data_IF_127428377804
#
_entry.id   IF_127428377804
#
_cell.length_a   1.000
_cell.length_b   1.000
_cell.length_c   1.000
_cell.angle_alpha   90.00
_cell.angle_beta   90.00
_cell.angle_gamma   90.00
#
_symmetry.space_group_name_H-M   'P 1'
#
loop_
_entity.id
_entity.type
_entity.pdbx_description
1 polymer ?
#
# COMPACT_ATOMS: atom_id res chain seq x y z
N UNK A 1 3.10 -11.15 22.03
CA UNK A 1 3.07 -11.05 20.89
C UNK A 1 3.07 -12.44 19.73
N UNK A 2 2.05 -12.71 19.31
CA UNK A 2 2.03 -13.82 18.43
C UNK A 2 3.10 -13.48 17.50
N UNK A 3 2.83 -14.92 16.82
CA UNK A 3 3.91 -15.59 15.56
C UNK A 3 3.33 -14.83 14.65
N UNK A 4 4.19 -14.60 13.68
CA UNK A 4 2.92 -13.74 12.44
C UNK A 4 2.30 -14.76 11.81
N UNK A 5 3.64 -15.96 11.32
CA UNK A 5 2.92 -17.61 10.79
C UNK A 5 1.25 -17.38 11.30
N UNK A 6 1.47 -17.93 12.29
CA UNK A 6 0.57 -18.30 13.28
C UNK A 6 -0.77 -17.06 12.92
N UNK A 7 -0.46 -16.14 13.02
CA UNK A 7 -1.61 -15.19 12.89
C UNK A 7 -1.71 -15.30 11.28
N UNK A 8 -1.40 -15.30 10.72
CA UNK A 8 -1.45 -15.29 8.76
C UNK A 8 -2.54 -16.63 8.67
N UNK A 9 -2.01 -17.68 9.06
CA UNK A 9 -3.39 -18.38 9.23
C UNK A 9 -4.20 -18.52 9.27
N UNK A 10 -4.81 -17.38 10.30
CA UNK A 10 -6.08 -17.07 10.65
C UNK A 10 -6.88 -16.00 9.94
N UNK A 11 -6.24 -15.17 9.07
CA UNK A 11 -7.04 -14.29 8.57
C UNK A 11 -7.49 -14.75 6.80
N UNK A 12 -8.86 -14.26 6.58
CA UNK A 12 -9.62 -14.67 5.48
C UNK A 12 -8.94 -14.32 4.25
N UNK A 13 -8.18 -15.43 3.34
CA UNK A 13 -8.25 -14.90 2.09
C UNK A 13 -8.14 -16.26 1.12
N UNK A 14 -8.10 -16.44 0.00
CA UNK A 14 -8.04 -17.26 -1.13
C UNK A 14 -6.61 -17.44 -1.16
N UNK A 15 -5.76 -18.55 -1.09
CA UNK A 15 -4.68 -19.08 -1.80
C UNK A 15 -3.97 -18.34 -3.27
N UNK A 16 -5.41 -18.23 -3.84
CA UNK A 16 -4.91 -17.37 -5.05
C UNK A 16 -4.54 -16.50 -5.07
N UNK A 17 -4.71 -15.38 -4.32
CA UNK A 17 -4.64 -13.45 -4.29
C UNK A 17 -3.07 -13.30 -3.87
N UNK A 18 -2.36 -14.23 -3.75
CA UNK A 18 -1.06 -13.84 -3.00
C UNK A 18 0.02 -12.28 -3.92
N UNK A 19 -1.02 -11.56 -3.62
CA UNK A 19 0.16 -10.34 -3.65
C UNK A 19 0.82 -9.73 -3.20
N UNK A 20 1.96 -10.12 -2.63
CA UNK A 20 3.35 -9.76 -1.31
C UNK A 20 2.68 -9.21 -0.26
N UNK A 21 2.03 -8.72 -0.33
CA UNK A 21 1.31 -8.33 1.02
C UNK A 21 2.07 -9.18 2.17
N UNK A 22 1.80 -10.82 2.51
CA UNK A 22 1.64 -11.40 3.39
C UNK A 22 3.45 -11.55 3.74
N UNK A 23 4.36 -10.85 2.80
CA UNK A 23 5.80 -11.15 2.74
C UNK A 23 6.70 -9.66 3.42
N UNK A 24 5.46 -8.66 3.27
CA UNK A 24 5.55 -7.46 3.48
C UNK A 24 4.82 -6.78 4.83
N UNK A 25 4.36 -7.52 5.13
CA UNK A 25 4.00 -6.98 7.04
C UNK A 25 4.66 -6.69 7.69
N UNK A 26 5.62 -7.86 7.78
CA UNK A 26 6.53 -7.81 8.93
C UNK A 26 7.72 -6.66 8.67
N UNK A 27 8.05 -6.37 7.50
CA UNK A 27 9.13 -5.14 7.22
C UNK A 27 8.06 -3.73 7.91
N UNK A 28 7.16 -3.61 7.37
CA UNK A 28 6.55 -2.73 8.08
C UNK A 28 5.83 -2.26 9.34
N UNK A 29 5.77 -3.60 10.27
CA UNK A 29 5.76 -3.12 11.51
C UNK A 29 6.93 -3.34 12.39
N UNK A 30 8.23 -4.07 12.01
CA UNK A 30 9.53 -3.36 11.96
C UNK A 30 10.03 -2.15 11.90
N UNK A 31 9.84 -1.26 10.97
CA UNK A 31 10.47 -0.10 10.94
C UNK A 31 9.52 1.02 11.43
N UNK A 32 7.75 0.34 11.97
CA UNK A 32 6.98 1.26 12.76
C UNK A 32 6.75 1.45 13.95
N UNK A 33 7.95 0.30 14.43
CA UNK A 33 7.80 -0.81 15.71
C UNK A 33 7.42 -0.12 16.95
N UNK A 34 8.20 1.09 17.12
CA UNK A 34 7.80 2.02 17.91
C UNK A 34 7.29 3.68 18.39
N UNK A 35 6.21 3.37 17.15
CA UNK A 35 5.20 4.48 16.79
C UNK A 35 3.96 3.91 17.31
N UNK A 36 3.09 5.05 17.08
CA UNK A 36 1.43 4.19 17.51
C UNK A 36 0.87 5.37 16.71
N UNK A 37 -0.51 5.03 16.13
CA UNK A 37 -1.11 5.84 15.55
C UNK A 37 -2.54 5.75 16.03
N UNK A 38 -3.98 6.71 15.82
CA UNK A 38 -5.12 6.77 16.03
C UNK A 38 -5.49 5.22 15.11
N UNK A 39 -5.48 6.73 13.66
CA UNK A 39 -5.76 5.70 12.45
C UNK A 39 -4.69 5.39 11.59
N UNK A 40 -4.92 4.13 10.97
CA UNK A 40 -4.19 3.77 9.52
C UNK A 40 -5.51 3.56 8.60
N UNK A 41 -4.43 4.21 7.24
CA UNK A 41 -5.35 4.03 6.19
C UNK A 41 -4.09 3.01 5.16
N UNK A 42 -4.59 2.17 4.49
CA UNK A 42 -4.42 0.69 3.56
C UNK A 42 -4.82 0.82 2.55
N UNK A 43 -4.36 1.29 1.22
CA UNK A 43 -4.50 1.93 -0.16
C UNK A 43 -4.31 0.77 -0.81
N UNK A 44 -4.97 0.05 -1.57
CA UNK A 44 -4.93 -0.79 -2.45
C UNK A 44 -4.49 -2.36 -1.45
N UNK A 45 -6.13 -2.25 -0.47
CA UNK A 45 -5.88 -3.16 0.79
C UNK A 45 -5.38 -4.73 0.79
N UNK A 46 -6.06 -4.82 -0.67
CA UNK A 46 -6.38 -6.35 -0.87
C UNK A 46 -6.94 -7.07 0.60
N UNK A 47 -6.62 -8.55 0.89
CA UNK A 47 -7.28 -8.92 2.25
C UNK A 47 -6.35 -8.00 3.60
N UNK A 48 -6.10 -7.14 3.23
CA UNK A 48 -5.20 -5.91 4.48
C UNK A 48 -4.23 -6.72 5.70
N UNK A 49 -3.23 -7.52 4.80
CA UNK A 49 -2.58 -7.88 5.65
C UNK A 49 -1.41 -7.03 6.39
N UNK A 50 -1.33 -6.06 5.67
CA UNK A 50 -0.57 -5.15 6.42
C UNK A 50 -0.62 -4.27 7.29
N UNK A 51 -1.89 -3.89 7.41
CA UNK A 51 -2.61 -2.62 8.57
C UNK A 51 -3.45 -3.83 9.07
N UNK A 52 -3.61 -5.12 9.42
CA UNK A 52 -4.23 -5.69 10.18
C UNK A 52 -3.18 -6.55 11.02
N UNK A 53 -1.75 -6.92 10.75
CA UNK A 53 -1.05 -7.30 11.26
C UNK A 53 0.16 -5.73 12.13
N UNK A 54 -0.39 -4.55 11.70
CA UNK A 54 0.06 -3.80 12.35
C UNK A 54 -0.82 -3.26 13.77
N UNK A 55 -2.45 -3.73 13.51
CA UNK A 55 -3.30 -3.41 14.62
C UNK A 55 -2.72 -4.51 15.56
N UNK A 56 -2.49 -6.15 15.45
CA UNK A 56 -2.25 -7.07 16.10
C UNK A 56 -1.28 -6.71 16.49
N UNK A 57 0.15 -6.16 15.95
CA UNK A 57 1.10 -5.41 17.11
C UNK A 57 1.01 -3.95 17.32
N UNK A 58 -0.09 -3.74 17.87
CA UNK A 58 -0.93 -2.60 18.89
C UNK A 58 0.13 -1.52 17.53
N UNK A 59 0.35 -1.32 17.11
CA UNK A 59 1.08 -0.17 15.97
C UNK A 59 -0.21 1.04 15.58
N UNK A 60 -1.26 0.56 15.43
CA UNK A 60 -2.59 1.30 15.07
C UNK A 60 -3.92 1.38 16.38
N UNK A 61 -4.65 1.90 16.37
CA UNK A 61 -6.05 1.19 16.78
C UNK A 61 -6.96 0.80 15.92
N UNK A 62 -7.27 2.21 14.98
CA UNK A 62 -8.40 2.08 13.59
C UNK A 62 -7.82 1.55 12.66
N UNK A 63 -8.09 1.03 11.74
CA UNK A 63 -8.21 0.40 10.81
C UNK A 63 -8.85 1.16 9.31
N UNK A 64 -8.40 1.92 8.12
CA UNK A 64 -9.36 2.16 7.33
C UNK A 64 -8.80 1.53 5.94
N UNK A 65 -9.39 1.01 5.07
CA UNK A 65 -9.08 -0.31 3.86
C UNK A 65 -10.11 0.22 2.73
N UNK A 66 -8.80 0.59 2.07
CA UNK A 66 -9.83 0.72 0.20
C UNK A 66 -9.67 0.01 -0.43
N UNK A 67 -9.83 -0.96 -1.43
CA UNK A 67 -9.68 -1.62 -2.74
C UNK A 67 -11.01 -1.78 -3.56
N UNK A 68 -10.35 -1.87 -4.84
CA UNK A 68 -11.73 -1.75 -6.04
C UNK A 68 -12.11 -3.29 -5.76
N UNK A 69 -11.34 -4.01 -5.69
CA UNK A 69 -12.42 -5.67 -5.39
C UNK A 69 -12.81 -5.79 -4.37
N UNK A 70 -14.52 -5.73 -4.24
CA UNK A 70 -15.21 -5.87 -3.36
C UNK A 70 -14.93 -7.27 -2.47
N UNK A 71 -14.77 -8.24 -2.92
CA UNK A 71 -14.42 -9.69 -2.83
C UNK A 71 -13.15 -9.46 -1.91
N UNK A 72 -12.25 -8.75 -1.70
CA UNK A 72 -11.74 -8.24 -0.75
C UNK A 72 -11.91 -7.76 0.66
N UNK A 73 -12.78 -6.39 0.02
CA UNK A 73 -13.11 -5.69 1.03
C UNK A 73 -14.36 -6.92 2.06
N UNK A 74 -14.62 -7.44 1.63
CA UNK A 74 -15.47 -9.05 2.32
C UNK A 74 -14.85 -9.70 3.36
N UNK A 75 -13.29 -10.36 2.52
CA UNK A 75 -12.31 -10.74 3.25
C UNK A 75 -12.05 -10.18 4.21
N UNK A 76 -11.60 -8.73 4.24
CA UNK A 76 -11.32 -7.69 5.40
C UNK A 76 -12.64 -7.83 6.77
N UNK A 77 -13.30 -7.50 6.22
CA UNK A 77 -14.41 -7.60 7.08
C UNK A 77 -14.62 -8.65 8.05
N UNK A 78 -14.70 -9.99 7.09
CA UNK A 78 -14.57 -11.10 8.02
C UNK A 78 -13.37 -11.71 9.13
N UNK A 79 -12.47 -10.98 8.75
CA UNK A 79 -11.17 -10.91 9.62
C UNK A 79 -10.97 -10.27 10.27
N UNK A 80 -11.40 -9.31 10.77
CA UNK A 80 -11.55 -8.05 11.28
C UNK A 80 -12.40 -8.27 12.22
N UNK A 81 -13.96 -9.21 12.08
CA UNK A 81 -15.09 -9.52 12.85
C UNK A 81 -14.33 -10.64 13.77
N UNK A 82 -13.44 -11.77 13.15
CA UNK A 82 -12.68 -13.01 13.95
C UNK A 82 -11.92 -12.79 15.01
N UNK A 83 -11.23 -11.46 14.79
CA UNK A 83 -9.83 -10.64 15.55
C UNK A 83 -10.47 -9.68 16.29
N UNK A 84 -11.93 -9.19 16.14
CA UNK A 84 -12.11 -8.14 16.75
C UNK A 84 -11.53 -6.78 16.55
N UNK A 85 -11.05 -6.41 15.16
CA UNK A 85 -10.46 -5.07 15.11
C UNK A 85 -11.48 -4.44 14.83
N UNK A 86 -11.15 -2.97 15.24
CA UNK A 86 -11.54 -1.62 14.78
C UNK A 86 -11.24 -1.62 13.16
N UNK A 87 -12.47 -2.30 12.15
CA UNK A 87 -12.00 -1.70 10.71
C UNK A 87 -13.04 -1.28 9.91
N UNK A 88 -13.01 -0.18 9.01
CA UNK A 88 -13.81 0.67 8.24
C UNK A 88 -13.14 0.01 6.75
N UNK A 89 -13.95 -0.68 5.52
CA UNK A 89 -13.50 -0.86 4.75
C UNK A 89 -14.51 -0.22 3.65
N UNK A 90 -13.33 -0.31 2.43
CA UNK A 90 -14.21 0.86 1.53
C UNK A 90 -14.08 0.01 -0.09
N UNK A 91 -15.13 -0.69 -0.79
CA UNK A 91 -14.55 -0.60 -2.00
C UNK A 91 -14.69 1.01 -2.47
N UNK A 92 -13.82 1.23 -3.45
CA UNK A 92 -13.38 2.16 -3.85
C UNK A 92 -11.68 1.83 -5.01
N UNK A 93 -12.43 2.60 -6.15
CA UNK A 93 -11.43 3.13 -7.38
C UNK A 93 -10.80 4.32 -6.56
N UNK A 94 -9.37 3.53 -6.01
CA UNK A 94 -8.16 4.66 -5.53
C UNK A 94 -9.15 5.61 -4.01
N UNK A 95 -9.11 6.46 -4.85
CA UNK A 95 -9.27 7.92 -3.13
C UNK A 95 -11.12 8.03 -3.02
N UNK A 96 -12.41 7.30 -4.24
CA UNK A 96 -13.51 8.06 -4.65
C UNK A 96 -14.52 8.24 -3.66
N UNK A 97 -14.36 6.41 -3.28
CA UNK A 97 -15.44 6.05 -2.30
C UNK A 97 -15.19 6.34 -0.52
N UNK A 98 -13.87 6.97 -0.34
CA UNK A 98 -13.38 7.17 0.84
C UNK A 98 -14.16 8.39 1.14
N UNK A 99 -14.80 8.57 2.70
CA UNK A 99 -15.20 9.72 3.11
C UNK A 99 -14.66 11.02 3.29
N UNK A 100 -15.08 11.43 3.26
CA UNK A 100 -14.14 12.96 2.98
C UNK A 100 -14.22 13.25 4.90
N UNK A 101 -14.42 12.74 5.46
CA UNK A 101 -14.65 12.90 6.96
C UNK A 101 -13.12 11.79 7.77
N UNK A 102 -12.96 10.85 6.88
CA UNK A 102 -12.05 10.11 7.45
C UNK A 102 -10.54 10.80 7.91
N UNK A 103 -10.05 10.96 8.43
CA UNK A 103 -8.34 10.92 8.56
C UNK A 103 -7.55 10.15 9.09
N UNK A 104 -6.30 9.66 8.32
CA UNK A 104 -5.37 9.14 8.59
C UNK A 104 -3.71 9.67 9.32
N UNK A 105 -3.12 9.12 10.21
CA UNK A 105 -1.93 9.33 10.44
C UNK A 105 -1.18 8.83 10.00
N UNK A 106 -1.38 7.50 9.65
CA UNK A 106 -0.07 7.04 9.03
C UNK A 106 -1.11 5.98 7.46
N UNK A 107 -0.55 6.26 6.26
CA UNK A 107 -1.22 5.21 5.13
C UNK A 107 0.03 4.66 4.95
N UNK A 108 -0.59 3.19 4.65
CA UNK A 108 0.71 2.14 4.43
C UNK A 108 -0.05 1.78 2.92
N UNK A 109 0.44 0.80 2.16
CA UNK A 109 0.08 0.36 1.02
C UNK A 109 1.81 -0.39 -0.13
N UNK A 110 0.78 -1.48 -0.02
CA UNK A 110 1.80 -2.56 -0.97
C UNK A 110 0.83 -2.59 -2.99
N UNK A 111 1.06 -1.01 -3.82
CA UNK A 111 -0.10 -1.21 -4.27
C UNK A 111 0.91 -1.89 -5.87
N UNK A 112 -0.38 -1.54 -6.98
CA UNK A 112 0.38 -1.51 -8.05
C UNK A 112 1.47 -1.16 -8.38
N UNK A 113 2.85 -2.07 -8.67
CA UNK A 113 4.12 -1.74 -8.38
C UNK A 113 5.23 -1.52 -10.09
N UNK A 114 4.39 -1.84 -11.08
CA UNK A 114 4.93 -1.65 -12.19
C UNK A 114 4.04 -0.98 -13.17
N UNK A 115 5.13 -0.02 -13.67
CA UNK A 115 4.31 1.19 -15.15
C UNK A 115 4.01 0.38 -16.16
N UNK A 116 4.56 -0.45 -16.18
CA UNK A 116 4.22 -1.48 -17.74
C UNK A 116 4.98 -2.72 -17.76
N UNK A 117 3.94 -3.50 -17.14
CA UNK A 117 4.46 -5.13 -17.23
C UNK A 117 4.56 -5.66 -18.74
N UNK A 118 5.02 -6.41 -19.49
CA UNK A 118 4.99 -6.98 -20.80
C UNK A 118 3.63 -8.50 -20.40
N UNK A 119 3.19 -8.98 -21.50
CA UNK A 119 2.42 -10.14 -21.29
C UNK A 119 3.61 -11.27 -20.47
N UNK A 120 4.82 -11.32 -21.21
CA UNK A 120 5.45 -12.08 -21.21
C UNK A 120 6.73 -12.68 -20.08
N UNK A 121 6.26 -11.24 -19.12
CA UNK A 121 6.77 -10.96 -17.66
C UNK A 121 6.20 -12.26 -16.94
N UNK A 122 7.16 -12.97 -16.01
CA UNK A 122 6.34 -14.05 -15.34
C UNK A 122 5.55 -13.32 -14.40
N UNK A 123 5.35 -11.96 -13.81
CA UNK A 123 4.06 -11.30 -13.35
C UNK A 123 3.00 -11.02 -14.62
N UNK A 124 3.12 -10.78 -15.78
CA UNK A 124 2.39 -9.80 -16.77
C UNK A 124 1.12 -11.01 -16.87
N UNK A 125 1.37 -12.70 -16.71
CA UNK A 125 -0.32 -12.95 -16.25
C UNK A 125 -0.79 -13.71 -14.95
N UNK A 126 -0.08 -12.94 -13.92
CA UNK A 126 -0.85 -13.13 -12.46
C UNK A 126 -1.77 -12.33 -12.88
N UNK A 127 -3.21 -13.09 -13.17
CA UNK A 127 -4.15 -12.93 -13.08
C UNK A 127 -5.06 -11.35 -12.99
N UNK A 128 -6.13 -11.76 -13.90
CA UNK A 128 -7.14 -10.40 -13.75
C UNK A 128 -7.63 -9.06 -12.63
N UNK A 129 -7.41 -9.88 -11.40
CA UNK A 129 -7.90 -9.80 -10.22
C UNK A 129 -6.41 -9.04 -9.25
N UNK A 130 -5.38 -9.83 -9.63
CA UNK A 130 -4.47 -8.82 -9.54
C UNK A 130 -3.73 -8.13 -10.10
N UNK A 131 -3.90 -6.71 -10.17
CA UNK A 131 -3.06 -6.27 -10.87
C UNK A 131 -1.83 -5.52 -10.69
N UNK A 132 -0.70 -6.08 -11.17
CA UNK A 132 0.49 -5.93 -10.48
C UNK A 132 0.90 -4.47 -10.93
N UNK A 133 0.56 -4.35 -11.83
CA UNK A 133 0.78 -3.15 -13.60
C UNK A 133 -0.05 -1.93 -13.00
N UNK A 134 0.37 -0.53 -12.76
CA UNK A 134 0.36 0.64 -13.35
C UNK A 134 0.54 1.12 -13.81
N UNK A 135 -0.12 1.52 -15.77
CA UNK A 135 0.34 1.57 -16.55
C UNK A 135 0.29 3.37 -16.41
N UNK A 136 1.31 3.86 -16.51
CA UNK A 136 1.75 5.20 -16.61
C UNK A 136 1.57 5.92 -15.24
N UNK A 137 1.50 5.16 -14.03
CA UNK A 137 0.95 5.23 -12.88
C UNK A 137 0.05 6.47 -12.56
N UNK A 138 -0.96 5.64 -13.11
CA UNK A 138 -2.25 6.74 -13.36
C UNK A 138 -2.95 6.15 -11.80
N UNK A 139 -3.13 5.23 -11.38
CA UNK A 139 -3.43 4.91 -9.66
C UNK A 139 -2.44 5.62 -8.92
N UNK A 140 -1.09 5.53 -8.56
CA UNK A 140 -0.51 6.60 -8.11
C UNK A 140 -0.80 8.23 -8.07
N UNK A 141 -0.72 8.42 -9.55
CA UNK A 141 -1.38 9.85 -9.69
C UNK A 141 -2.08 10.20 -9.31
N UNK A 142 -3.53 9.23 -9.14
CA UNK A 142 -5.13 9.53 -8.29
C UNK A 142 -4.88 9.36 -7.02
N UNK A 143 -4.07 8.78 -6.54
CA UNK A 143 -3.86 8.76 -5.02
C UNK A 143 -2.99 9.78 -4.38
N UNK A 144 -1.89 10.10 -4.62
CA UNK A 144 -1.31 11.13 -4.50
C UNK A 144 -1.63 12.64 -4.62
N UNK A 145 -2.37 12.81 -5.59
CA UNK A 145 -3.50 14.16 -5.86
C UNK A 145 -4.56 14.40 -4.64
N UNK A 146 -5.07 13.09 -4.03
CA UNK A 146 -6.29 13.31 -3.43
C UNK A 146 -5.56 13.17 -1.87
N UNK A 147 -4.50 12.10 -1.47
CA UNK A 147 -4.53 11.96 -0.05
C UNK A 147 -4.55 12.86 0.84
N UNK A 148 -3.40 13.95 0.53
CA UNK A 148 -3.70 15.08 1.39
C UNK A 148 -4.92 15.69 2.13
N UNK A 149 -6.13 15.67 1.53
CA UNK A 149 -7.04 15.83 2.04
C UNK A 149 -7.75 14.51 3.03
N UNK A 150 -7.06 13.74 2.97
CA UNK A 150 -7.31 12.43 4.09
C UNK A 150 -6.15 12.43 5.50
N UNK A 151 -5.04 12.93 5.53
CA UNK A 151 -4.15 13.58 5.99
C UNK A 151 -4.29 15.02 7.18
N UNK A 152 -3.71 14.14 8.43
CA UNK A 152 -3.18 15.45 9.32
C UNK A 152 -1.24 15.58 9.10
N UNK A 153 -1.32 17.01 9.84
CA UNK A 153 -0.19 17.87 9.13
C UNK A 153 1.00 16.77 9.39
N UNK A 154 0.96 16.02 10.88
CA UNK A 154 2.10 15.02 10.92
C UNK A 154 2.10 13.52 10.57
N UNK A 155 0.59 13.33 9.58
CA UNK A 155 0.62 12.39 8.70
C UNK A 155 1.74 11.47 8.15
N UNK A 156 2.07 9.99 8.02
CA UNK A 156 3.32 10.15 7.53
C UNK A 156 2.58 8.79 6.23
N UNK A 157 3.36 8.42 4.84
CA UNK A 157 3.16 7.66 4.40
C UNK A 157 4.01 6.67 4.02
N UNK A 158 3.84 5.42 4.02
CA UNK A 158 4.89 4.12 3.59
C UNK A 158 4.37 3.03 2.31
N UNK A 159 5.00 3.65 1.46
CA UNK A 159 4.50 2.46 0.64
C UNK A 159 6.05 1.68 0.11
N UNK A 160 4.83 0.27 -0.65
CA UNK A 160 5.91 -0.51 -1.02
C UNK A 160 6.30 0.14 -2.62
N UNK A 161 7.39 -0.17 -2.88
CA UNK A 161 7.71 0.73 -4.47
C UNK A 161 9.07 0.27 -4.75
N UNK A 162 8.58 -1.45 -5.31
CA UNK A 162 10.00 -2.21 -5.65
C UNK A 162 10.50 -1.62 -7.24
N UNK A 163 10.17 -0.34 -7.74
CA UNK A 163 10.88 0.08 -8.86
C UNK A 163 11.67 0.71 -7.93
N UNK A 164 11.58 1.59 -7.11
CA UNK A 164 12.52 2.59 -6.48
C UNK A 164 13.60 1.84 -5.40
N UNK A 165 13.50 1.29 -4.50
CA UNK A 165 14.70 0.70 -4.06
C UNK A 165 15.14 -0.44 -4.88
N UNK A 166 14.29 -1.57 -5.80
CA UNK A 166 14.94 -2.58 -6.19
C UNK A 166 15.85 -2.18 -7.83
N UNK A 167 16.90 -0.90 -7.58
CA UNK A 167 17.60 -0.81 -8.88
C UNK A 167 17.87 -2.14 -9.70
N UNK A 168 18.07 -3.26 -9.44
CA UNK A 168 18.51 -4.16 -10.24
C UNK A 168 17.40 -4.96 -11.02
N UNK A 169 16.37 -4.91 -10.49
CA UNK A 169 14.64 -5.06 -11.28
C UNK A 169 14.63 -4.18 -12.47
N UNK A 170 15.09 -3.20 -12.33
CA UNK A 170 14.80 -1.94 -13.19
C UNK A 170 15.59 -1.77 -13.83
N UNK A 171 17.15 -2.03 -13.58
CA UNK A 171 18.32 -2.47 -14.87
C UNK A 171 18.34 -3.51 -15.72
N UNK A 172 17.66 -4.44 -15.11
CA UNK A 172 17.49 -5.45 -15.96
C UNK A 172 16.98 -5.44 -17.55
N UNK A 173 16.09 -4.27 -17.58
CA UNK A 173 15.46 -4.25 -19.15
C UNK A 173 14.12 -4.78 -19.40
N UNK A 174 14.70 -6.16 -18.76
CA UNK A 174 12.96 -6.82 -19.43
C UNK A 174 11.91 -6.62 -18.66
N UNK A 175 11.60 -5.53 -17.82
CA UNK A 175 10.22 -5.50 -17.31
C UNK A 175 9.59 -4.06 -17.85
N UNK A 176 10.65 -3.55 -18.68
CA UNK A 176 10.23 -2.17 -19.32
C UNK A 176 10.80 -1.12 -20.24
N UNK A 177 9.95 -1.87 -21.48
CA UNK A 177 10.41 -1.18 -22.60
C UNK A 177 10.10 0.40 -23.41
N UNK A 178 9.46 1.54 -22.30
CA UNK A 178 9.13 2.29 -22.95
C UNK A 178 9.60 3.41 -21.77
N UNK A 179 10.35 3.58 -20.56
CA UNK A 179 10.12 4.33 -19.38
C UNK A 179 11.87 5.61 -20.19
N UNK A 180 11.07 6.81 -19.75
CA UNK A 180 12.25 7.99 -20.13
C UNK A 180 12.91 8.38 -19.24
N UNK A 181 12.64 8.24 -18.01
CA UNK A 181 12.93 8.01 -17.05
C UNK A 181 13.68 7.66 -15.67
N UNK A 182 14.21 7.50 -14.61
CA UNK A 182 14.10 6.62 -13.40
C UNK A 182 13.29 6.93 -12.78
N UNK A 183 12.52 5.76 -12.18
CA UNK A 183 11.13 5.75 -11.20
C UNK A 183 11.32 6.92 -10.07
N UNK A 184 12.15 7.26 -9.39
CA UNK A 184 12.31 7.96 -8.46
C UNK A 184 12.22 9.61 -8.98
N UNK A 185 12.67 10.06 -10.23
CA UNK A 185 12.65 11.02 -10.43
C UNK A 185 10.82 11.30 -10.96
N UNK A 186 10.33 10.36 -11.11
CA UNK A 186 9.25 10.78 -11.23
C UNK A 186 8.00 10.03 -10.35
N UNK A 187 8.42 9.41 -9.43
CA UNK A 187 7.68 9.39 -7.62
C UNK A 187 8.24 11.31 -7.03
N UNK A 188 9.26 11.22 -7.12
CA UNK A 188 9.49 13.01 -6.54
C UNK A 188 9.09 13.72 -6.91
N UNK A 189 8.66 13.55 -8.31
CA UNK A 189 7.60 14.77 -9.05
C UNK A 189 6.00 14.30 -8.65
N UNK A 190 5.41 13.14 -8.37
CA UNK A 190 4.16 12.97 -8.28
C UNK A 190 4.02 13.31 -6.41
N UNK A 191 5.09 13.26 -5.61
CA UNK A 191 5.14 13.58 -4.51
C UNK A 191 5.01 15.72 -4.08
N UNK A 192 5.89 15.94 -4.81
CA UNK A 192 6.13 17.39 -4.98
C UNK A 192 5.27 17.90 -5.77
N UNK A 193 4.58 18.09 -6.78
CA UNK A 193 3.44 18.37 -7.40
C UNK A 193 1.83 18.31 -6.28
N UNK A 194 2.26 17.54 -5.48
CA UNK A 194 0.69 17.25 -4.28
C UNK A 194 1.16 17.75 -3.08
N UNK A 195 2.37 18.61 -2.64
CA UNK A 195 2.40 19.31 -1.62
C UNK A 195 3.14 17.91 -0.51
N UNK A 196 3.71 17.00 -1.49
CA UNK A 196 4.79 15.62 -0.55
C UNK A 196 6.00 15.97 -0.95
N UNK A 197 7.01 14.99 -0.06
CA UNK A 197 8.10 14.89 -0.29
C UNK A 197 8.14 13.42 0.20
N UNK A 198 9.23 12.60 -0.53
CA UNK A 198 9.89 11.44 -0.07
C UNK A 198 11.31 11.88 1.08
N UNK A 199 11.02 11.23 2.54
CA UNK A 199 12.05 11.68 3.73
C UNK A 199 13.16 10.45 3.56
N UNK A 200 12.64 9.36 3.35
CA UNK A 200 13.18 8.24 3.23
C UNK A 200 13.26 7.19 2.65
N UNK A 201 13.95 5.90 2.25
CA UNK A 201 14.16 4.97 1.24
C UNK A 201 14.71 4.18 2.15
N UNK A 202 13.87 2.52 2.73
CA UNK A 202 14.25 2.13 2.89
C UNK A 202 14.91 0.85 1.90
N UNK A 203 14.98 -0.88 1.73
CA UNK A 203 15.61 -1.67 1.18
C UNK A 203 13.99 -2.02 1.00
N UNK A 204 12.83 -1.98 1.49
CA UNK A 204 11.42 -2.39 1.00
C UNK A 204 10.63 -1.28 0.93
N UNK A 205 10.82 -0.21 1.59
CA UNK A 205 9.42 0.65 1.92
C UNK A 205 10.52 2.67 1.22
N UNK A 206 9.13 2.77 0.68
CA UNK A 206 9.44 4.50 0.70
C UNK A 206 8.62 5.27 1.58
N UNK A 207 9.25 6.25 2.41
CA UNK A 207 8.63 6.86 3.09
C UNK A 207 8.22 8.31 2.92
N UNK A 208 7.33 9.35 2.72
CA UNK A 208 6.93 10.24 2.62
C UNK A 208 5.73 10.93 3.53
N UNK A 209 5.74 12.40 3.24
CA UNK A 209 5.74 13.12 4.68
C UNK A 209 5.10 14.73 3.67
N UNK A 210 3.85 15.42 4.07
CA UNK A 210 3.53 16.69 3.90
C UNK A 210 5.22 17.53 4.00
N UNK A 211 4.98 18.19 2.43
CA UNK A 211 5.73 19.43 2.72
C UNK A 211 5.16 20.97 3.03
N UNK A 212 6.19 21.33 4.04
CA UNK A 212 5.52 22.67 4.38
C UNK A 212 5.81 23.60 3.27
N UNK A 213 5.39 24.46 2.22
CA UNK A 213 6.21 25.29 1.99
C UNK A 213 6.23 26.62 2.84
#
# INVERSE_FOLDING_TARGET
MSDYNDWLETIEFTTDLNGGGPVLAPEFAKVLKNKKFETIFEWCSGPAWIGMWLLEQKIGKTLVTGDVNEKYVDFVKKSAEKHNYDVRSYVSDNMKDIPRYEKFDLIVSNPPNYCDIQRSHPFGYLREDLRPSDIGWEVHKGFYKNINNYMHDDSVIFISEVEIYNKEVYLRGELYDNRTEEPIITFERMTKDNNLKITNITPYLVEATKCYI
#
